data_IF_881625714275
#
_entry.id   IF_881625714275
#
_cell.length_a   1.000
_cell.length_b   1.000
_cell.length_c   1.000
_cell.angle_alpha   90.00
_cell.angle_beta   90.00
_cell.angle_gamma   90.00
#
_symmetry.space_group_name_H-M   'P 1'
#
loop_
_entity.id
_entity.type
_entity.pdbx_description
1 polymer ?
#
# COMPACT_ATOMS: atom_id res chain seq x y z
N UNK A 1 -22.37 30.59 34.55
CA UNK A 1 -24.12 30.07 34.99
C UNK A 1 -24.32 28.91 34.50
N UNK A 2 -24.69 28.28 35.39
CA UNK A 2 -25.63 27.30 35.25
C UNK A 2 -25.83 26.15 34.27
N UNK A 3 -24.95 25.51 34.18
CA UNK A 3 -25.66 23.47 34.25
C UNK A 3 -27.48 23.50 33.62
N UNK A 4 -27.74 22.31 32.87
CA UNK A 4 -28.64 21.40 33.11
C UNK A 4 -28.35 19.92 32.37
N UNK A 5 -28.14 18.97 33.79
CA UNK A 5 -27.68 17.86 33.91
C UNK A 5 -29.30 17.03 33.20
N UNK A 6 -29.92 16.43 32.65
CA UNK A 6 -30.73 15.66 32.69
C UNK A 6 -31.01 13.48 32.67
N UNK A 7 -30.55 13.17 33.68
CA UNK A 7 -30.27 11.78 34.25
C UNK A 7 -31.87 11.48 33.63
N UNK A 8 -32.22 10.29 33.08
CA UNK A 8 -33.84 9.68 33.06
C UNK A 8 -33.56 8.24 33.39
N UNK A 9 -33.89 7.86 34.52
CA UNK A 9 -34.00 6.28 34.90
C UNK A 9 -35.10 5.94 34.94
N UNK A 10 -35.39 5.12 34.07
CA UNK A 10 -36.54 4.11 33.74
C UNK A 10 -36.60 2.55 34.27
N UNK A 11 -37.37 2.53 35.51
CA UNK A 11 -36.69 1.10 35.90
C UNK A 11 -38.49 0.77 35.64
N UNK A 12 -38.67 -0.49 35.35
CA UNK A 12 -39.59 -1.54 35.03
C UNK A 12 -39.46 -2.55 35.54
N UNK A 13 -40.38 -3.20 36.64
CA UNK A 13 -40.15 -4.62 37.55
C UNK A 13 -40.75 -5.35 37.23
N UNK A 14 -40.58 -6.45 36.88
CA UNK A 14 -41.31 -7.93 37.54
C UNK A 14 -42.20 -8.33 36.28
N UNK A 15 -42.35 -9.66 36.27
CA UNK A 15 -43.29 -10.40 36.45
C UNK A 15 -42.89 -11.60 36.10
N UNK A 16 -42.79 -13.10 37.10
CA UNK A 16 -41.70 -14.49 36.68
C UNK A 16 -43.00 -14.93 36.22
N UNK A 17 -43.09 -15.97 35.62
CA UNK A 17 -43.77 -16.81 35.29
C UNK A 17 -42.87 -18.19 35.13
N UNK A 18 -42.77 -18.84 36.21
CA UNK A 18 -42.05 -20.32 36.05
C UNK A 18 -42.65 -21.42 35.57
N UNK A 19 -42.38 -22.09 34.24
CA UNK A 19 -43.04 -23.32 34.33
C UNK A 19 -42.08 -23.99 33.47
N UNK A 20 -41.61 -25.19 33.86
CA UNK A 20 -41.30 -26.78 33.32
C UNK A 20 -40.22 -27.18 32.25
N UNK A 21 -38.95 -27.27 32.25
CA UNK A 21 -38.62 -28.59 32.29
C UNK A 21 -39.23 -29.08 30.93
N UNK A 22 -37.77 -28.75 29.42
CA UNK A 22 -38.03 -29.80 28.24
C UNK A 22 -36.37 -30.10 28.21
N UNK A 23 -35.98 -30.69 28.45
CA UNK A 23 -34.34 -30.83 27.85
C UNK A 23 -34.11 -31.56 26.23
N UNK A 24 -34.18 -30.15 26.09
CA UNK A 24 -34.38 -30.12 24.06
C UNK A 24 -33.00 -29.52 23.94
N UNK A 25 -32.09 -30.57 23.25
CA UNK A 25 -30.68 -29.94 23.11
C UNK A 25 -30.61 -28.98 21.95
N UNK A 26 -30.82 -27.43 22.14
CA UNK A 26 -31.22 -26.82 20.92
C UNK A 26 -29.66 -26.13 20.85
N UNK A 27 -29.21 -26.82 19.61
CA UNK A 27 -28.10 -26.43 19.06
C UNK A 27 -27.94 -24.99 18.51
N UNK A 28 -27.84 -24.10 19.61
CA UNK A 28 -27.92 -23.16 18.47
C UNK A 28 -27.01 -22.79 17.30
N UNK A 29 -28.19 -22.17 16.20
CA UNK A 29 -27.78 -22.33 15.06
C UNK A 29 -26.32 -21.46 14.78
N UNK A 30 -25.01 -22.27 14.03
CA UNK A 30 -23.82 -21.67 14.00
C UNK A 30 -23.93 -20.51 12.98
N UNK A 31 -23.58 -18.78 13.44
CA UNK A 31 -23.70 -18.03 12.88
C UNK A 31 -23.22 -17.99 11.68
N UNK A 32 -23.70 -17.36 10.50
CA UNK A 32 -23.99 -17.41 9.35
C UNK A 32 -21.98 -17.42 9.20
N UNK A 33 -21.90 -18.26 8.16
CA UNK A 33 -20.14 -18.28 7.74
C UNK A 33 -20.29 -16.84 7.32
N UNK A 34 -19.10 -15.96 7.68
CA UNK A 34 -18.58 -14.81 7.39
C UNK A 34 -18.96 -14.47 5.97
N UNK A 35 -20.22 -14.04 5.58
CA UNK A 35 -20.10 -14.17 3.36
C UNK A 35 -18.87 -13.93 3.23
N UNK A 36 -18.55 -14.55 2.32
CA UNK A 36 -17.69 -14.46 0.70
C UNK A 36 -17.17 -12.99 1.10
N UNK A 37 -16.45 -12.89 1.57
CA UNK A 37 -15.48 -11.25 1.34
C UNK A 37 -14.86 -11.56 -0.16
N UNK A 38 -15.44 -10.71 -1.04
CA UNK A 38 -15.36 -11.11 -2.28
C UNK A 38 -13.59 -10.90 -2.24
N UNK A 39 -12.79 -11.90 -2.11
CA UNK A 39 -11.52 -11.58 -1.66
C UNK A 39 -10.90 -10.85 -3.37
N UNK A 40 -10.55 -9.61 -3.13
CA UNK A 40 -10.00 -8.90 -4.50
C UNK A 40 -8.43 -9.80 -5.12
N UNK A 41 -8.77 -9.96 -6.15
CA UNK A 41 -7.36 -10.74 -6.64
C UNK A 41 -6.68 -9.51 -6.93
N UNK A 42 -5.27 -9.33 -5.79
CA UNK A 42 -4.69 -8.35 -5.78
C UNK A 42 -4.10 -8.01 -7.10
N UNK A 43 -3.41 -9.61 -7.70
CA UNK A 43 -2.36 -9.99 -9.03
C UNK A 43 -3.11 -9.31 -10.19
N UNK A 44 -5.13 -9.31 -10.50
CA UNK A 44 -5.52 -8.76 -11.88
C UNK A 44 -5.36 -7.33 -11.24
N UNK A 45 -6.25 -6.47 -9.83
CA UNK A 45 -5.80 -5.53 -9.64
C UNK A 45 -4.62 -4.49 -10.09
N UNK A 46 -3.68 -5.09 -9.47
CA UNK A 46 -2.06 -4.99 -10.01
C UNK A 46 -2.06 -4.88 -11.72
N UNK A 47 -2.10 -5.63 -12.15
CA UNK A 47 -1.92 -5.67 -13.06
C UNK A 47 -2.67 -4.92 -14.33
N UNK A 48 -4.45 -4.09 -13.84
CA UNK A 48 -4.72 -3.00 -14.53
C UNK A 48 -3.88 -1.95 -13.73
N UNK A 49 -3.15 -1.76 -12.69
CA UNK A 49 -2.85 -0.33 -12.15
C UNK A 49 -1.66 -0.19 -12.82
N UNK A 50 -0.90 -1.47 -13.58
CA UNK A 50 0.40 -1.74 -14.26
C UNK A 50 -0.27 -0.92 -15.68
N UNK A 51 -1.15 -1.35 -16.48
CA UNK A 51 -1.70 -0.91 -17.76
C UNK A 51 -2.25 0.73 -17.89
N UNK A 52 -2.84 1.44 -16.69
CA UNK A 52 -3.50 2.25 -16.25
C UNK A 52 -1.78 3.52 -16.03
N UNK A 53 -1.03 2.68 -15.68
CA UNK A 53 0.84 3.87 -15.20
C UNK A 53 1.34 3.78 -16.47
N UNK A 54 1.40 2.63 -17.79
CA UNK A 54 2.33 2.97 -18.95
C UNK A 54 1.06 3.64 -19.31
N UNK A 55 -0.22 4.04 -19.46
CA UNK A 55 -1.27 5.02 -19.75
C UNK A 55 -0.70 6.54 -19.10
N UNK A 56 0.12 6.60 -18.31
CA UNK A 56 0.50 7.71 -17.71
C UNK A 56 -0.57 8.42 -16.70
N UNK A 57 -1.75 7.38 -16.44
CA UNK A 57 -2.42 7.36 -15.57
C UNK A 57 -2.80 7.34 -14.35
N UNK A 58 -1.56 7.71 -13.66
CA UNK A 58 -0.93 7.79 -12.04
C UNK A 58 -1.92 8.18 -10.77
N UNK A 59 -3.14 8.71 -11.75
CA UNK A 59 -3.57 9.30 -10.00
C UNK A 59 -4.93 7.88 -10.28
N UNK A 60 -5.63 7.11 -10.97
CA UNK A 60 -6.12 5.89 -11.40
C UNK A 60 -5.34 4.71 -10.84
N UNK A 61 -3.91 4.79 -11.55
CA UNK A 61 -3.22 3.96 -10.94
C UNK A 61 -2.68 3.51 -9.90
N UNK A 62 -2.73 4.41 -8.50
CA UNK A 62 -2.61 5.05 -7.40
C UNK A 62 -3.94 3.93 -6.81
N UNK A 63 -5.19 4.43 -7.12
CA UNK A 63 -6.62 3.40 -6.32
C UNK A 63 -6.28 1.96 -6.24
N UNK A 64 -6.07 1.15 -7.60
CA UNK A 64 -5.42 -0.19 -7.95
C UNK A 64 -4.45 -0.37 -6.96
N UNK A 65 -3.40 0.14 -7.29
CA UNK A 65 -1.88 -0.22 -6.53
C UNK A 65 -2.49 -0.13 -4.86
N UNK A 66 -3.10 0.35 -4.65
CA UNK A 66 -3.71 0.66 -2.62
C UNK A 66 -4.49 -0.34 -2.17
N UNK A 67 -5.35 -0.89 -3.50
CA UNK A 67 -6.35 -2.12 -3.35
C UNK A 67 -5.22 -3.63 -3.58
N UNK A 68 -4.41 -3.06 -4.65
CA UNK A 68 -3.36 -5.02 -4.45
C UNK A 68 -2.42 -4.46 -3.44
N UNK A 69 -2.45 -3.44 -2.53
CA UNK A 69 -1.45 -3.45 -1.07
C UNK A 69 -2.34 -3.97 -0.21
N UNK A 70 -4.07 -3.60 -0.41
CA UNK A 70 -4.76 -3.44 0.73
C UNK A 70 -5.12 -5.39 1.30
N UNK A 71 -5.20 -5.60 -0.22
CA UNK A 71 -5.53 -7.44 -0.75
C UNK A 71 -4.06 -8.28 -0.43
N UNK A 72 -3.24 -7.28 -0.58
CA UNK A 72 -1.63 -8.21 -0.36
C UNK A 72 -0.51 -7.15 0.35
N UNK A 73 -0.39 -7.31 1.53
CA UNK A 73 0.45 -6.11 2.13
C UNK A 73 1.88 -7.11 1.54
N UNK A 74 2.45 -7.74 1.24
CA UNK A 74 3.63 -8.30 1.34
C UNK A 74 4.00 -7.80 -0.34
N UNK A 75 3.22 -7.59 -1.04
CA UNK A 75 2.97 -7.22 -2.45
C UNK A 75 4.67 -6.29 -2.79
N UNK A 76 5.68 -6.73 -2.71
CA UNK A 76 6.84 -5.58 -3.18
C UNK A 76 6.58 -5.05 -4.53
N UNK A 77 6.02 -5.28 -5.64
CA UNK A 77 6.20 -4.57 -6.78
C UNK A 77 4.66 -3.73 -6.91
N UNK A 78 3.76 -3.91 -6.09
CA UNK A 78 2.76 -3.45 -6.14
C UNK A 78 3.24 -1.80 -5.09
N UNK A 79 4.14 -2.21 -4.23
CA UNK A 79 4.33 -1.03 -3.25
C UNK A 79 5.39 -0.41 -3.85
N UNK A 80 6.52 -0.67 -4.96
CA UNK A 80 7.30 0.27 -6.06
C UNK A 80 6.54 0.53 -6.99
N UNK A 81 5.70 0.21 -7.47
CA UNK A 81 4.99 0.83 -8.60
C UNK A 81 3.97 1.67 -7.83
N UNK A 82 3.37 1.92 -6.94
CA UNK A 82 2.45 2.76 -6.00
C UNK A 82 3.65 4.41 -5.81
N UNK A 83 4.68 3.66 -5.20
CA UNK A 83 5.85 5.05 -5.51
C UNK A 83 5.90 5.67 -6.18
N UNK A 84 6.48 5.00 -7.53
CA UNK A 84 6.60 5.44 -8.69
C UNK A 84 5.42 6.34 -9.09
N UNK A 85 3.97 5.94 -8.71
CA UNK A 85 3.13 6.87 -9.40
C UNK A 85 2.77 8.06 -8.42
N UNK A 86 3.29 8.22 -7.31
CA UNK A 86 3.45 9.11 -6.09
C UNK A 86 4.45 9.63 -6.49
N UNK A 87 5.05 9.81 -7.04
CA UNK A 87 6.67 10.57 -7.51
C UNK A 87 6.39 11.17 -8.28
N UNK A 88 5.71 10.82 -9.05
CA UNK A 88 4.80 11.09 -10.81
C UNK A 88 3.97 12.15 -10.38
N UNK A 89 3.35 12.30 -9.02
CA UNK A 89 2.29 13.44 -8.37
C UNK A 89 3.46 14.83 -8.07
N UNK A 90 4.67 14.83 -7.82
CA UNK A 90 5.55 15.76 -7.46
C UNK A 90 6.05 15.91 -6.36
N UNK A 91 6.83 16.89 -5.55
CA UNK A 91 7.46 16.76 -4.70
C UNK A 91 6.71 16.51 -3.30
N UNK A 92 5.59 17.24 -3.52
CA UNK A 92 4.66 17.24 -2.27
C UNK A 92 4.24 15.42 -1.53
N UNK A 93 4.40 14.48 -2.42
CA UNK A 93 4.55 13.20 -2.47
C UNK A 93 5.87 12.28 -2.03
N UNK A 94 6.88 12.69 -2.42
CA UNK A 94 8.01 12.55 -2.44
C UNK A 94 8.56 11.48 -1.21
N UNK A 95 8.06 12.17 0.01
CA UNK A 95 8.35 11.31 1.59
C UNK A 95 7.35 9.92 1.47
N UNK A 96 6.07 10.02 1.09
CA UNK A 96 5.33 9.42 0.84
C UNK A 96 5.88 8.05 -0.13
N UNK A 97 6.36 8.59 -1.24
CA UNK A 97 7.04 7.38 -2.15
C UNK A 97 8.24 6.87 -1.83
N UNK A 98 8.86 7.59 -0.71
CA UNK A 98 10.40 6.71 -0.68
C UNK A 98 9.75 5.67 0.79
N UNK A 99 9.13 6.17 1.28
CA UNK A 99 8.41 4.60 2.50
C UNK A 99 8.06 3.63 1.68
N UNK A 100 7.17 4.22 0.59
CA UNK A 100 6.45 2.71 0.23
C UNK A 100 7.95 1.92 -0.91
N UNK A 101 9.02 2.73 -1.57
CA UNK A 101 10.25 2.24 -1.95
C UNK A 101 10.61 1.35 -0.77
N UNK A 102 11.18 2.06 0.09
CA UNK A 102 12.15 1.22 1.37
C UNK A 102 10.92 0.24 1.73
N UNK A 103 9.50 0.00 1.84
CA UNK A 103 8.79 -1.26 1.98
C UNK A 103 9.07 -2.36 1.03
N UNK A 104 8.92 -1.78 -0.45
CA UNK A 104 9.35 -2.53 -1.58
C UNK A 104 10.34 -3.61 -1.26
N UNK A 105 11.44 -2.52 -1.17
CA UNK A 105 13.03 -3.33 -0.72
C UNK A 105 13.12 -4.05 0.23
N UNK A 106 12.28 -3.79 1.51
CA UNK A 106 12.50 -4.78 2.71
C UNK A 106 11.82 -5.82 2.36
N UNK A 107 10.64 -5.78 1.39
CA UNK A 107 10.03 -7.24 0.99
C UNK A 107 10.70 -8.16 0.21
N UNK A 108 11.02 -7.43 -0.83
CA UNK A 108 12.49 -7.89 -1.95
C UNK A 108 13.25 -7.44 -2.14
N UNK A 109 14.64 -7.92 -1.59
CA UNK A 109 15.89 -7.01 -1.50
C UNK A 109 16.42 -7.09 -2.59
N UNK A 110 15.67 -8.07 -3.58
CA UNK A 110 16.70 -7.72 -5.00
C UNK A 110 15.52 -7.32 -6.23
N UNK A 111 14.84 -6.77 -5.56
CA UNK A 111 13.74 -5.61 -6.80
C UNK A 111 15.05 -4.64 -7.15
N UNK A 112 15.19 -4.86 -8.43
CA UNK A 112 16.59 -3.96 -8.84
C UNK A 112 15.72 -2.42 -9.63
N UNK A 113 14.17 -2.91 -9.46
CA UNK A 113 13.43 -1.60 -10.16
C UNK A 113 12.97 -0.49 -8.73
N UNK A 114 13.02 -1.08 -7.96
CA UNK A 114 12.90 -0.36 -6.81
C UNK A 114 14.10 0.32 -6.25
N UNK A 115 14.83 -0.43 -6.36
CA UNK A 115 16.62 0.96 -5.69
C UNK A 115 16.47 2.07 -7.33
N UNK A 116 16.45 1.32 -8.64
CA UNK A 116 16.65 2.82 -9.76
C UNK A 116 15.59 3.63 -9.57
N UNK A 117 14.20 3.27 -8.90
CA UNK A 117 12.85 4.62 -8.63
C UNK A 117 13.21 5.34 -7.47
N UNK A 118 13.73 4.22 -6.25
CA UNK A 118 14.01 5.52 -5.21
C UNK A 118 15.61 6.18 -5.79
N UNK A 119 16.66 5.32 -6.24
CA UNK A 119 17.56 6.39 -6.54
C UNK A 119 17.48 7.84 -7.08
N UNK A 120 16.95 7.35 -8.41
CA UNK A 120 16.09 9.04 -9.11
C UNK A 120 15.30 9.46 -7.94
N UNK A 121 14.63 9.10 -7.23
CA UNK A 121 13.68 9.63 -6.04
C UNK A 121 14.92 10.29 -5.02
N UNK A 122 15.84 10.42 -4.70
CA UNK A 122 16.55 10.70 -4.00
C UNK A 122 17.57 11.94 -4.75
N UNK A 123 17.47 11.63 -5.80
CA UNK A 123 18.53 12.75 -6.45
C UNK A 123 17.44 13.76 -6.72
N UNK A 124 16.39 13.69 -7.19
CA UNK A 124 15.29 14.64 -7.27
C UNK A 124 15.09 15.26 -5.83
N UNK A 125 15.59 14.61 -4.78
CA UNK A 125 15.54 15.26 -3.08
C UNK A 125 16.32 15.78 -2.66
N UNK A 126 17.38 16.11 -3.41
CA UNK A 126 19.67 16.44 -3.66
C UNK A 126 20.04 15.58 -2.36
N UNK A 127 19.53 14.46 -2.48
CA UNK A 127 20.29 12.94 -1.32
C UNK A 127 21.33 12.19 -2.05
N UNK A 128 22.05 13.29 -3.04
CA UNK A 128 23.15 12.01 -4.04
C UNK A 128 24.00 11.21 -3.74
N UNK A 129 24.27 11.01 -2.28
CA UNK A 129 24.86 10.22 -0.97
C UNK A 129 23.97 9.14 -1.28
N UNK A 130 22.72 8.99 -0.87
CA UNK A 130 21.70 8.07 -0.81
C UNK A 130 21.34 7.48 -2.43
N UNK A 131 21.24 8.09 -3.19
CA UNK A 131 21.11 7.19 -4.52
C UNK A 131 22.60 6.66 -5.35
N UNK A 132 23.53 7.01 -4.84
CA UNK A 132 24.71 6.52 -4.73
C UNK A 132 25.19 4.95 -4.39
N UNK A 133 24.79 5.05 -2.83
CA UNK A 133 24.13 3.64 -2.18
C UNK A 133 23.36 3.06 -2.74
N UNK A 134 22.32 3.40 -3.58
CA UNK A 134 21.04 2.57 -4.51
C UNK A 134 22.45 2.09 -5.75
N UNK A 135 22.75 2.66 -6.41
CA UNK A 135 23.57 2.49 -7.42
C UNK A 135 24.38 1.35 -7.16
N UNK A 136 25.19 1.62 -6.25
CA UNK A 136 26.17 0.47 -5.51
C UNK A 136 25.38 -0.78 -5.59
N UNK A 137 24.28 -0.84 -5.10
CA UNK A 137 23.14 -2.03 -4.96
C UNK A 137 22.96 -2.81 -6.47
N UNK A 138 22.59 -1.35 -7.37
CA UNK A 138 22.16 -1.98 -8.50
C UNK A 138 23.49 -2.69 -9.57
N UNK A 139 24.48 -2.05 -9.30
CA UNK A 139 26.04 -2.54 -9.47
C UNK A 139 25.84 -4.56 -8.66
N UNK A 140 26.02 -4.52 -7.52
CA UNK A 140 26.05 -5.40 -6.77
C UNK A 140 24.92 -7.12 -7.76
N UNK A 141 23.71 -6.36 -8.32
CA UNK A 141 22.79 -7.18 -8.23
C UNK A 141 23.17 -7.53 -9.99
N UNK A 142 24.29 -6.95 -10.74
CA UNK A 142 24.29 -7.40 -12.31
C UNK A 142 23.07 -6.46 -13.13
N UNK A 143 22.96 -5.72 -12.11
CA UNK A 143 20.74 -4.99 -13.04
C UNK A 143 21.59 -4.47 -13.95
N UNK A 144 20.94 -4.40 -15.45
CA UNK A 144 20.93 -3.30 -16.56
C UNK A 144 20.61 -2.24 -15.94
N UNK A 145 19.92 -1.73 -15.32
CA UNK A 145 19.33 -0.64 -14.56
C UNK A 145 20.60 0.38 -14.04
N UNK A 146 21.55 -0.17 -13.61
CA UNK A 146 21.84 0.77 -13.36
C UNK A 146 22.64 1.93 -14.25
N UNK A 147 23.24 1.57 -15.53
CA UNK A 147 23.35 2.62 -16.23
C UNK A 147 22.56 4.10 -16.18
N UNK A 148 20.68 2.97 -15.89
CA UNK A 148 19.66 4.45 -16.01
C UNK A 148 19.99 5.42 -14.74
N UNK A 149 20.19 4.65 -13.62
CA UNK A 149 20.25 5.50 -12.18
C UNK A 149 21.75 6.54 -12.47
N UNK A 150 22.73 5.89 -13.10
CA UNK A 150 23.98 6.56 -13.61
C UNK A 150 23.80 7.86 -13.92
N UNK A 151 22.91 7.74 -14.87
CA UNK A 151 22.51 8.62 -16.11
C UNK A 151 22.02 9.60 -15.46
N UNK A 152 20.90 9.28 -14.13
CA UNK A 152 19.85 10.37 -13.52
C UNK A 152 21.20 10.96 -12.37
N UNK A 153 21.78 10.09 -12.00
CA UNK A 153 22.77 11.44 -10.94
C UNK A 153 23.48 12.21 -11.61
N UNK A 154 23.71 11.69 -12.98
CA UNK A 154 24.58 13.17 -13.82
C UNK A 154 23.70 13.92 -14.40
N UNK A 155 22.60 14.26 -14.41
CA UNK A 155 21.90 14.59 -15.33
C UNK A 155 20.58 15.26 -14.09
N UNK A 156 21.26 15.28 -12.90
CA UNK A 156 20.00 15.73 -11.83
C UNK A 156 18.40 15.75 -11.60
N UNK A 157 18.38 13.76 -11.84
CA UNK A 157 16.87 13.20 -11.97
C UNK A 157 16.25 13.22 -13.35
N UNK A 158 16.54 13.36 -14.01
CA UNK A 158 16.69 13.50 -15.36
C UNK A 158 16.78 11.59 -15.55
N UNK A 159 15.23 11.12 -16.23
CA UNK A 159 15.36 9.87 -16.57
C UNK A 159 15.82 9.62 -18.17
N UNK A 160 16.65 9.01 -19.13
CA UNK A 160 17.04 8.53 -19.80
C UNK A 160 15.76 8.03 -20.85
N UNK A 161 15.04 8.51 -21.31
CA UNK A 161 13.85 8.13 -22.25
C UNK A 161 13.83 6.62 -22.30
N UNK A 162 12.68 6.07 -22.69
CA UNK A 162 12.36 4.53 -23.06
C UNK A 162 11.78 4.26 -21.56
N UNK A 163 10.14 4.14 -21.44
CA UNK A 163 9.11 2.98 -20.98
C UNK A 163 8.53 2.69 -22.62
#
# INVERSE_FOLDING_TARGET
MKQVLRLFAGFILAAGVSTAFGSGSQTLPKPPAKAAESTVDATAVYNHGVALMHEKKYGEALVDFRKAIQAKPDFAAAHNNFAYCLRQQGPAKYKEALSHYDKAIELNPNLAEAYEYRGVLYVKMNRRNDAEKDLAKLKQLDSKLAPKLDYALKNNGQEKDGY
#
